data_IF_958655661284
#
_entry.id   IF_958655661284
#
_cell.length_a   1.000
_cell.length_b   1.000
_cell.length_c   1.000
_cell.angle_alpha   90.00
_cell.angle_beta   90.00
_cell.angle_gamma   90.00
#
_symmetry.space_group_name_H-M   'P 1'
#
loop_
_entity.id
_entity.type
_entity.pdbx_description
1 polymer ?
#
# COMPACT_ATOMS: atom_id res chain seq x y z
N UNK A 1 1.25 -9.24 8.06
CA UNK A 1 1.54 -8.34 7.14
C UNK A 1 3.26 -8.00 7.13
N UNK A 2 4.01 -7.40 6.13
CA UNK A 2 5.14 -7.53 6.17
C UNK A 2 5.77 -6.26 5.77
N UNK A 3 6.92 -5.61 5.75
CA UNK A 3 7.72 -4.28 4.85
C UNK A 3 7.46 -4.63 3.63
N UNK A 4 7.04 -3.15 3.01
CA UNK A 4 7.59 -3.15 1.65
C UNK A 4 7.78 -1.42 1.61
N UNK A 5 8.10 -1.03 0.24
CA UNK A 5 8.73 0.54 0.13
C UNK A 5 8.08 0.87 -1.52
N UNK A 6 7.75 2.54 -0.84
CA UNK A 6 6.78 3.06 -1.87
C UNK A 6 7.27 2.96 -3.18
N UNK A 7 8.48 2.88 -3.27
CA UNK A 7 8.89 2.94 -4.80
C UNK A 7 8.54 1.26 -5.07
N UNK A 8 8.81 0.67 -4.67
CA UNK A 8 8.47 -1.07 -5.09
C UNK A 8 6.82 -1.12 -5.40
N UNK A 9 5.60 -0.82 -4.11
CA UNK A 9 4.38 -0.49 -4.70
C UNK A 9 3.87 0.27 -5.73
N UNK A 10 4.87 1.58 -5.72
CA UNK A 10 4.42 2.54 -7.55
C UNK A 10 4.80 1.46 -8.53
N UNK A 11 6.01 1.08 -8.74
CA UNK A 11 6.34 0.31 -9.97
C UNK A 11 5.29 -1.22 -9.84
N UNK A 12 4.79 -1.66 -9.11
CA UNK A 12 3.87 -3.16 -9.20
C UNK A 12 2.36 -2.38 -9.78
N UNK A 13 2.35 -1.01 -9.31
CA UNK A 13 0.74 -0.44 -9.82
C UNK A 13 1.02 -0.01 -11.04
N UNK A 14 2.20 0.34 -11.46
CA UNK A 14 2.21 1.06 -12.58
C UNK A 14 2.59 -0.34 -13.78
N UNK A 15 3.33 -1.22 -13.37
CA UNK A 15 3.37 -2.28 -14.58
C UNK A 15 2.47 -3.50 -14.35
N UNK A 16 1.05 -2.97 -13.82
CA UNK A 16 -0.21 -3.39 -13.54
C UNK A 16 -0.01 -4.89 -13.15
N UNK A 17 1.42 -5.36 -12.23
CA UNK A 17 1.47 -6.68 -11.83
C UNK A 17 0.01 -6.98 -10.80
N UNK A 18 -0.42 -5.72 -10.24
CA UNK A 18 -1.76 -6.55 -9.12
C UNK A 18 -3.02 -5.16 -9.58
N UNK A 19 -4.14 -4.86 -9.64
CA UNK A 19 -4.90 -4.01 -9.62
C UNK A 19 -5.47 -3.91 -8.85
N UNK A 20 -6.16 -2.42 -8.31
CA UNK A 20 -6.75 -1.79 -7.00
C UNK A 20 -7.79 -1.64 -7.64
N UNK A 21 -8.61 -2.76 -6.34
CA UNK A 21 -10.18 -3.01 -5.96
C UNK A 21 -10.59 -1.76 -5.25
N UNK A 22 -9.88 -0.70 -4.25
CA UNK A 22 -10.74 0.16 -3.48
C UNK A 22 -9.43 0.41 -2.59
N UNK A 23 -9.55 1.93 -2.60
CA UNK A 23 -8.19 2.62 -1.15
C UNK A 23 -8.78 3.34 -0.32
N UNK A 24 -9.48 3.20 0.60
CA UNK A 24 -9.52 3.49 2.06
C UNK A 24 -8.83 4.65 2.92
N UNK A 25 -9.14 5.80 3.24
CA UNK A 25 -7.95 6.81 4.16
C UNK A 25 -8.89 6.98 5.21
N UNK A 26 -8.50 6.49 6.60
CA UNK A 26 -9.14 6.50 7.92
C UNK A 26 -8.37 7.49 8.30
N UNK A 27 -8.86 8.34 9.13
CA UNK A 27 -8.37 9.82 10.36
C UNK A 27 -8.59 8.56 11.51
N UNK A 28 -7.52 8.50 12.30
CA UNK A 28 -7.22 7.75 13.23
C UNK A 28 -7.75 8.20 14.24
N UNK A 29 -8.38 9.38 14.76
CA UNK A 29 -8.70 9.93 15.52
C UNK A 29 -10.66 10.18 15.59
N UNK A 30 -10.73 10.94 14.44
CA UNK A 30 -12.26 10.25 13.95
C UNK A 30 -12.97 9.17 13.35
N UNK A 31 -12.30 8.31 12.89
CA UNK A 31 -12.45 7.08 12.20
C UNK A 31 -13.57 7.06 11.02
N UNK A 32 -13.26 8.41 10.61
CA UNK A 32 -13.83 8.90 9.54
C UNK A 32 -12.87 8.15 7.94
N UNK A 33 -13.89 7.61 7.39
CA UNK A 33 -13.83 7.15 6.19
C UNK A 33 -13.94 7.74 4.99
N UNK A 34 -12.91 8.25 4.13
CA UNK A 34 -12.83 8.71 2.79
C UNK A 34 -12.15 7.30 1.76
N UNK A 35 -13.27 7.58 0.48
CA UNK A 35 -12.61 6.68 -0.70
C UNK A 35 -12.29 7.29 -1.29
N UNK A 36 -10.57 7.14 -2.10
CA UNK A 36 -10.15 7.69 -3.38
C UNK A 36 -9.88 7.39 -4.32
N UNK A 37 -9.65 7.81 -5.58
CA UNK A 37 -9.30 7.50 -6.65
C UNK A 37 -7.97 6.99 -6.79
N UNK A 38 -7.75 5.47 -7.82
CA UNK A 38 -6.56 5.00 -8.11
C UNK A 38 -5.96 6.06 -8.50
N UNK A 39 -6.43 7.06 -9.11
CA UNK A 39 -5.96 8.23 -9.87
C UNK A 39 -5.00 9.25 -8.78
N UNK A 40 -5.70 9.35 -8.01
CA UNK A 40 -5.80 10.01 -7.26
C UNK A 40 -4.32 9.62 -5.82
N UNK A 41 -4.49 8.35 -6.22
CA UNK A 41 -4.07 7.99 -4.54
C UNK A 41 -2.38 7.74 -6.05
N UNK A 42 -2.36 7.52 -7.05
CA UNK A 42 -1.07 7.07 -7.46
C UNK A 42 -0.32 8.36 -8.07
N UNK A 43 -0.79 9.34 -7.92
CA UNK A 43 -0.32 10.98 -8.37
C UNK A 43 0.65 11.14 -6.45
N UNK A 44 -0.57 11.42 -5.88
CA UNK A 44 0.45 11.69 -4.69
C UNK A 44 1.33 10.41 -4.05
N UNK A 45 1.36 8.77 -4.34
CA UNK A 45 2.50 8.11 -4.04
C UNK A 45 3.49 8.12 -5.11
N UNK A 46 3.34 9.05 -5.67
CA UNK A 46 4.51 9.39 -6.83
C UNK A 46 5.70 10.15 -6.59
N UNK A 47 4.72 11.44 -6.22
CA UNK A 47 5.23 12.81 -5.13
C UNK A 47 5.63 12.62 -4.05
N UNK A 48 5.26 11.66 -2.92
CA UNK A 48 5.56 11.37 -2.15
C UNK A 48 7.02 10.68 -2.16
N UNK A 49 7.09 9.22 -2.98
CA UNK A 49 8.19 8.77 -3.21
C UNK A 49 9.66 9.63 -3.85
N UNK A 50 9.15 10.73 -4.71
CA UNK A 50 9.73 11.60 -5.80
C UNK A 50 10.50 12.68 -4.21
N UNK A 51 10.01 13.24 -3.73
CA UNK A 51 9.96 14.24 -2.66
C UNK A 51 10.76 13.19 -1.41
N UNK A 52 11.00 11.78 -1.32
CA UNK A 52 11.72 11.08 -0.24
C UNK A 52 11.11 11.43 1.12
N UNK A 53 10.18 11.92 1.32
CA UNK A 53 9.16 11.57 2.41
C UNK A 53 8.98 9.97 2.66
N UNK A 54 9.13 9.13 1.97
CA UNK A 54 9.11 7.80 2.05
C UNK A 54 10.30 6.91 2.26
N UNK A 55 11.53 7.56 1.93
CA UNK A 55 12.60 6.85 1.62
C UNK A 55 13.04 6.20 2.82
N UNK A 56 12.51 6.26 4.17
CA UNK A 56 13.24 5.55 5.17
C UNK A 56 12.22 5.25 5.78
N UNK A 57 10.86 4.71 5.02
CA UNK A 57 9.53 4.90 6.18
C UNK A 57 9.32 3.02 5.84
N UNK A 58 9.35 2.78 7.04
CA UNK A 58 9.22 1.47 7.77
C UNK A 58 7.53 0.72 7.81
N UNK A 59 6.86 1.94 7.16
CA UNK A 59 5.28 2.14 7.52
C UNK A 59 4.56 1.42 6.49
N UNK A 60 4.74 0.94 4.95
CA UNK A 60 4.50 0.67 4.20
C UNK A 60 4.17 -1.00 4.54
N UNK A 61 3.16 -1.56 4.68
CA UNK A 61 3.00 -3.09 4.99
C UNK A 61 2.19 -3.61 4.14
N UNK A 62 2.52 -4.47 3.53
CA UNK A 62 1.90 -5.69 2.57
C UNK A 62 1.37 -7.07 3.17
N UNK A 63 0.17 -7.37 2.78
CA UNK A 63 0.02 -8.93 2.74
C UNK A 63 -0.95 -9.14 2.37
N UNK A 64 -1.68 -10.48 2.43
CA UNK A 64 -2.87 -11.29 2.39
C UNK A 64 -4.16 -11.02 3.63
N UNK A 65 -5.19 -10.58 3.44
CA UNK A 65 -5.89 -10.74 4.64
C UNK A 65 -7.42 -11.56 3.71
N UNK A 66 -7.59 -12.14 4.63
CA UNK A 66 -8.62 -12.97 4.01
C UNK A 66 -8.15 -13.81 2.44
N UNK A 67 -9.29 -13.75 1.61
CA UNK A 67 -9.17 -13.84 0.26
C UNK A 67 -8.24 -12.72 -0.56
N UNK A 68 -8.03 -11.79 0.20
CA UNK A 68 -7.62 -10.47 -0.73
C UNK A 68 -6.04 -9.64 -0.31
N UNK A 69 -5.10 -9.31 -0.95
CA UNK A 69 -4.16 -8.39 -0.96
C UNK A 69 -4.38 -7.60 -0.34
N UNK A 70 -3.51 -7.20 0.49
CA UNK A 70 -3.55 -5.77 1.43
C UNK A 70 -2.65 -5.12 1.49
N UNK A 71 -2.43 -3.35 1.39
CA UNK A 71 -1.72 -2.53 1.45
C UNK A 71 -2.29 -1.60 2.57
N UNK A 72 -1.26 -1.86 3.61
CA UNK A 72 -1.24 -0.17 5.02
C UNK A 72 -0.37 0.26 4.71
N UNK A 73 -0.51 1.63 4.70
CA UNK A 73 0.29 2.95 4.79
C UNK A 73 -0.27 3.93 6.25
N UNK A 74 0.83 4.09 6.82
CA UNK A 74 0.47 4.97 8.07
C UNK A 74 -0.06 4.64 9.62
N UNK A 75 -0.38 2.67 9.48
CA UNK A 75 -1.36 1.96 10.87
C UNK A 75 -0.44 2.25 11.99
N UNK A 76 1.32 1.85 11.41
CA UNK A 76 2.21 1.78 12.84
C UNK A 76 2.66 3.52 12.84
N UNK A 77 3.31 4.41 12.26
CA UNK A 77 3.41 5.78 12.06
C UNK A 77 2.72 6.31 13.23
N UNK A 78 3.46 6.59 14.60
CA UNK A 78 2.87 7.47 15.76
C UNK A 78 2.59 9.07 15.13
N UNK A 79 3.31 9.51 13.94
CA UNK A 79 3.19 10.54 12.81
C UNK A 79 2.20 10.88 11.99
N UNK A 80 1.70 9.78 11.92
CA UNK A 80 0.71 10.10 10.86
C UNK A 80 -0.52 9.85 11.59
N UNK A 81 -1.57 10.76 10.64
CA UNK A 81 -2.74 10.90 11.56
C UNK A 81 -4.21 9.75 10.59
N UNK A 82 -3.40 9.97 9.90
CA UNK A 82 -3.87 8.74 8.62
C UNK A 82 -3.70 7.30 8.15
N UNK A 83 -4.60 6.09 8.42
CA UNK A 83 -4.05 4.72 7.87
C UNK A 83 -4.74 4.75 6.29
N UNK A 84 -4.03 5.10 5.52
CA UNK A 84 -4.57 4.56 4.01
C UNK A 84 -4.25 2.96 3.53
N UNK A 85 -5.54 2.28 3.56
CA UNK A 85 -5.57 1.33 3.44
C UNK A 85 -5.93 0.99 1.42
N UNK A 86 -4.71 -0.10 0.91
CA UNK A 86 -5.05 -0.47 -0.41
C UNK A 86 -5.50 -1.54 -0.86
N UNK A 87 -6.78 -2.19 -1.23
CA UNK A 87 -7.02 -3.56 -1.66
C UNK A 87 -6.56 -4.05 -3.02
N UNK A 88 -6.07 -4.71 -3.08
CA UNK A 88 -5.36 -5.50 -4.65
C UNK A 88 -5.91 -6.89 -4.80
N UNK A 89 -5.99 -7.18 -6.28
CA UNK A 89 -6.38 -8.34 -7.15
C UNK A 89 -4.40 -8.30 -7.72
N UNK A 90 -4.16 -9.30 -7.09
CA UNK A 90 -3.28 -10.43 -7.73
C UNK A 90 -3.66 -10.82 -9.43
N UNK A 91 -2.46 -11.16 -9.95
CA UNK A 91 -2.89 -11.50 -11.53
C UNK A 91 -3.97 -13.11 -11.37
N UNK A 92 -4.54 -13.21 -12.31
CA UNK A 92 -5.47 -14.07 -12.31
C UNK A 92 -4.87 -15.49 -12.38
N UNK A 93 -5.04 -16.54 -11.41
CA UNK A 93 -4.48 -17.50 -11.47
C UNK A 93 -3.46 -17.95 -10.35
N UNK A 94 -2.92 -16.71 -9.91
CA UNK A 94 -1.52 -16.78 -8.69
C UNK A 94 -2.13 -16.93 -7.84
N UNK A 95 -1.20 -17.19 -6.89
CA UNK A 95 -1.40 -17.53 -5.32
C UNK A 95 -0.86 -16.01 -4.73
N UNK A 96 -1.70 -15.45 -3.56
CA UNK A 96 -2.17 -14.15 -3.60
C UNK A 96 -0.52 -13.79 -2.36
N UNK A 97 -0.49 -15.14 -1.96
CA UNK A 97 0.91 -15.16 -0.85
C UNK A 97 2.22 -15.33 -1.35
N UNK A 98 2.45 -15.58 -2.64
CA UNK A 98 3.18 -15.84 -3.59
C UNK A 98 3.49 -14.10 -3.83
N UNK A 99 2.27 -13.32 -4.46
CA UNK A 99 2.44 -11.82 -4.96
C UNK A 99 3.02 -11.42 -3.99
N UNK A 100 2.18 -11.18 -2.75
CA UNK A 100 2.67 -10.86 -1.70
C UNK A 100 4.00 -10.58 -0.88
N UNK A 101 4.56 -11.74 -1.21
CA UNK A 101 6.08 -12.27 -0.75
C UNK A 101 7.49 -11.47 -1.50
N UNK A 102 7.18 -11.37 -3.20
CA UNK A 102 7.53 -10.58 -3.94
C UNK A 102 7.83 -9.35 -3.96
N UNK A 103 6.58 -9.17 -3.05
CA UNK A 103 6.66 -7.31 -2.85
C UNK A 103 6.97 -6.58 -1.57
N UNK A 104 7.41 -7.99 -0.40
CA UNK A 104 7.97 -7.65 0.66
C UNK A 104 9.48 -7.09 0.08
N UNK A 105 10.15 -6.39 1.13
CA UNK A 105 11.48 -6.19 1.51
C UNK A 105 11.69 -7.09 2.73
N UNK A 106 12.97 -7.43 2.97
CA UNK A 106 13.85 -8.08 3.66
C UNK A 106 13.85 -6.61 4.65
N UNK A 107 13.89 -6.37 5.25
CA UNK A 107 15.01 -5.81 5.91
C UNK A 107 15.60 -6.32 6.96
N UNK A 108 16.99 -5.62 6.95
CA UNK A 108 18.19 -6.35 7.34
C UNK A 108 18.55 -6.00 8.96
#
# INVERSE_FOLDING_TARGET
>A
MRSTSAKRLLGTLRDRTVSVKDIKVTDKDSNEVKVISTEQFLMDLEFYTESGIFTESTDIKIGVVGDSLKVEIGRKSPCSLYVTEIWLDGPEGQDKRQVAKKLEVEVA
#
